data_IF_071036924234
#
_entry.id   IF_071036924234
#
_cell.length_a   1.000
_cell.length_b   1.000
_cell.length_c   1.000
_cell.angle_alpha   90.00
_cell.angle_beta   90.00
_cell.angle_gamma   90.00
#
_symmetry.space_group_name_H-M   'P 1'
#
loop_
_entity.id
_entity.type
_entity.pdbx_description
1 polymer ?
#
# COMPACT_ATOMS: atom_id res chain seq x y z
N UNK A 1 50.52 12.64 -43.25
CA UNK A 1 49.62 13.10 -42.79
C UNK A 1 48.54 12.39 -42.71
N UNK A 2 47.89 11.76 -41.74
CA UNK A 2 46.69 10.95 -41.51
C UNK A 2 46.84 9.08 -40.82
N UNK A 3 46.76 9.11 -40.00
CA UNK A 3 45.79 8.06 -39.34
C UNK A 3 46.31 6.49 -39.58
N UNK A 4 47.21 5.92 -38.43
CA UNK A 4 47.01 5.23 -37.86
C UNK A 4 45.80 4.52 -37.83
N UNK A 5 45.29 3.49 -38.14
CA UNK A 5 44.00 2.93 -37.54
C UNK A 5 44.52 1.64 -36.40
N UNK A 6 44.37 1.68 -35.29
CA UNK A 6 44.56 1.15 -34.44
C UNK A 6 43.42 0.05 -34.11
N UNK A 7 43.28 -0.82 -34.52
CA UNK A 7 42.40 -1.91 -33.93
C UNK A 7 42.43 -2.79 -33.21
N UNK A 8 41.53 -2.21 -31.93
CA UNK A 8 41.35 -2.93 -30.87
C UNK A 8 40.96 -4.04 -31.01
N UNK A 9 41.91 -5.34 -30.34
CA UNK A 9 41.41 -6.81 -30.37
C UNK A 9 40.53 -6.78 -29.67
N UNK A 10 39.19 -7.64 -30.16
CA UNK A 10 38.11 -8.41 -29.88
C UNK A 10 38.02 -9.31 -28.40
N UNK A 11 39.32 -8.83 -27.73
CA UNK A 11 39.49 -10.05 -26.95
C UNK A 11 38.92 -9.58 -25.40
N UNK A 12 38.98 -8.31 -25.19
CA UNK A 12 38.24 -7.96 -23.37
C UNK A 12 36.78 -8.02 -23.65
N UNK A 13 36.10 -7.84 -24.84
CA UNK A 13 34.45 -7.91 -24.74
C UNK A 13 34.03 -9.29 -24.07
N UNK A 14 34.30 -10.54 -24.53
CA UNK A 14 34.46 -11.91 -23.87
C UNK A 14 34.81 -12.40 -22.67
N UNK A 15 35.59 -11.43 -22.07
CA UNK A 15 36.55 -11.46 -21.14
C UNK A 15 35.57 -10.26 -19.50
N UNK A 16 35.19 -9.25 -20.19
CA UNK A 16 34.46 -8.38 -19.55
C UNK A 16 32.61 -8.37 -19.55
N UNK A 17 32.30 -9.09 -20.58
CA UNK A 17 30.92 -9.89 -20.36
C UNK A 17 30.33 -10.59 -19.35
N UNK A 18 31.45 -11.63 -18.68
CA UNK A 18 30.68 -12.27 -17.89
C UNK A 18 31.10 -11.54 -16.07
N UNK A 19 31.98 -10.78 -16.41
CA UNK A 19 32.16 -9.43 -15.29
C UNK A 19 31.06 -9.17 -15.02
N UNK A 20 30.20 -7.78 -16.34
CA UNK A 20 29.06 -7.44 -15.98
C UNK A 20 27.98 -8.28 -15.92
N UNK A 21 27.68 -9.17 -16.68
CA UNK A 21 26.64 -9.91 -16.36
C UNK A 21 26.39 -10.30 -14.54
N UNK A 22 27.75 -10.61 -13.85
CA UNK A 22 27.89 -11.26 -13.07
C UNK A 22 27.36 -10.00 -12.08
N UNK A 23 28.01 -8.46 -12.26
CA UNK A 23 27.53 -7.34 -11.53
C UNK A 23 25.89 -7.07 -11.75
N UNK A 24 25.53 -7.47 -12.77
CA UNK A 24 23.79 -7.00 -13.22
C UNK A 24 23.15 -8.23 -12.38
N UNK A 25 23.75 -9.47 -12.26
CA UNK A 25 23.11 -10.56 -11.27
C UNK A 25 22.75 -10.05 -10.34
N UNK A 26 24.08 -9.66 -9.42
CA UNK A 26 24.60 -9.45 -7.99
C UNK A 26 22.86 -7.98 -7.50
N UNK A 27 23.49 -6.82 -8.35
CA UNK A 27 22.49 -5.93 -8.27
C UNK A 27 21.50 -6.32 -8.49
N UNK A 28 20.68 -7.17 -9.77
CA UNK A 28 18.84 -7.35 -9.07
C UNK A 28 18.57 -7.94 -8.09
N UNK A 29 19.73 -9.25 -7.68
CA UNK A 29 19.08 -9.63 -6.08
C UNK A 29 19.53 -8.78 -5.35
N UNK A 30 20.58 -8.41 -5.09
CA UNK A 30 20.25 -7.20 -3.81
C UNK A 30 19.10 -5.88 -4.13
N UNK A 31 18.54 -5.49 -5.44
CA UNK A 31 17.24 -4.99 -5.37
C UNK A 31 16.18 -5.63 -5.17
N UNK A 32 15.84 -7.17 -5.46
CA UNK A 32 14.67 -7.68 -4.94
C UNK A 32 14.60 -8.21 -3.79
N UNK A 33 15.88 -8.60 -2.80
CA UNK A 33 15.85 -8.51 -1.74
C UNK A 33 15.70 -7.36 -0.69
N UNK A 34 16.57 -6.50 -1.42
CA UNK A 34 15.84 -4.98 -0.21
C UNK A 34 15.13 -3.92 -0.55
N UNK A 35 15.09 -4.03 -2.00
CA UNK A 35 14.05 -2.22 -2.37
C UNK A 35 12.89 -3.22 -2.84
N UNK A 36 12.55 -4.01 -3.44
CA UNK A 36 11.18 -4.45 -4.78
C UNK A 36 10.71 -5.80 -4.05
N UNK A 37 9.20 -6.07 -3.53
CA UNK A 37 9.04 -7.15 -3.65
C UNK A 37 7.36 -7.32 -4.31
N UNK A 38 7.43 -7.98 -4.91
CA UNK A 38 6.20 -8.99 -5.75
C UNK A 38 5.14 -9.49 -5.36
N UNK A 39 4.03 -8.70 -4.85
CA UNK A 39 2.77 -9.77 -4.25
C UNK A 39 1.75 -9.97 -5.33
N UNK A 40 0.85 -11.06 -5.22
CA UNK A 40 -0.22 -11.37 -5.48
C UNK A 40 -1.62 -11.40 -4.99
N UNK A 41 -2.73 -10.88 -6.10
CA UNK A 41 -3.51 -10.22 -5.18
C UNK A 41 -4.96 -11.53 -5.04
N UNK A 42 -4.80 -12.05 -3.96
CA UNK A 42 -5.67 -13.61 -3.85
C UNK A 42 -7.26 -12.90 -3.78
N UNK A 43 -7.73 -12.01 -3.51
CA UNK A 43 -8.97 -11.73 -2.68
C UNK A 43 -9.68 -10.51 -3.64
N UNK A 44 -11.00 -9.82 -2.56
CA UNK A 44 -11.61 -9.16 -3.50
C UNK A 44 -11.52 -7.56 -2.53
N UNK A 45 -10.84 -7.27 -1.37
CA UNK A 45 -10.91 -6.64 -0.72
C UNK A 45 -10.59 -5.02 -1.33
N UNK A 46 -9.89 -5.32 -2.06
CA UNK A 46 -9.29 -3.35 -2.33
C UNK A 46 -9.51 -4.06 -4.32
N UNK A 47 -10.81 -4.16 -4.44
CA UNK A 47 -11.76 -3.97 -5.77
C UNK A 47 -11.78 -2.84 -6.36
N UNK A 48 -11.99 -2.29 -7.42
CA UNK A 48 -11.97 -0.66 -7.88
C UNK A 48 -10.60 -0.77 -8.14
N UNK A 49 -9.79 -0.68 -7.00
CA UNK A 49 -8.19 -0.30 -7.70
C UNK A 49 -7.41 -1.54 -7.92
N UNK A 50 -7.42 -2.82 -6.90
CA UNK A 50 -6.60 -3.83 -7.36
C UNK A 50 -7.46 -5.36 -7.49
N UNK A 51 -7.70 -5.48 -8.48
CA UNK A 51 -8.57 -6.91 -9.01
C UNK A 51 -7.65 -8.01 -8.50
N UNK A 52 -8.83 -8.93 -8.27
CA UNK A 52 -8.11 -10.24 -8.22
C UNK A 52 -7.14 -10.85 -9.72
N UNK A 53 -5.83 -11.84 -9.01
CA UNK A 53 -5.11 -12.21 -9.90
C UNK A 53 -3.97 -10.94 -10.46
N UNK A 54 -3.90 -9.71 -9.92
CA UNK A 54 -3.22 -8.57 -10.52
C UNK A 54 -2.06 -8.91 -9.25
N UNK A 55 -0.62 -8.36 -10.04
CA UNK A 55 0.33 -8.55 -9.32
C UNK A 55 1.04 -6.91 -9.24
N UNK A 56 1.53 -6.46 -8.04
CA UNK A 56 2.07 -5.22 -7.64
C UNK A 56 3.49 -5.59 -7.38
N UNK A 57 3.95 -4.12 -7.33
CA UNK A 57 5.56 -3.84 -6.81
C UNK A 57 5.30 -3.35 -5.62
N UNK A 58 6.08 -3.88 -4.55
CA UNK A 58 5.88 -3.01 -3.27
C UNK A 58 7.41 -2.11 -3.18
N UNK A 59 7.71 -1.41 -3.04
CA UNK A 59 8.68 -0.72 -2.17
C UNK A 59 8.95 -0.81 -0.73
N UNK A 60 10.06 -1.39 -0.28
CA UNK A 60 10.27 -2.06 1.07
C UNK A 60 10.87 -0.62 1.89
N UNK A 61 11.61 0.16 1.04
CA UNK A 61 12.58 1.05 1.81
C UNK A 61 11.82 2.19 1.87
N UNK A 62 10.84 2.29 1.58
CA UNK A 62 10.19 3.87 1.53
C UNK A 62 9.70 4.08 2.63
N UNK A 63 9.50 3.28 4.24
CA UNK A 63 9.36 3.45 5.53
C UNK A 63 10.30 2.77 6.12
N UNK A 64 12.04 3.50 5.68
CA UNK A 64 12.57 3.30 6.42
C UNK A 64 13.11 5.04 6.39
N UNK A 65 12.71 5.77 5.61
CA UNK A 65 13.02 7.37 5.78
C UNK A 65 12.22 7.81 5.64
N UNK A 66 10.42 7.76 5.69
CA UNK A 66 9.33 8.26 6.10
C UNK A 66 8.39 7.82 6.59
N UNK A 67 7.19 8.03 7.58
CA UNK A 67 6.15 7.47 7.59
C UNK A 67 5.33 7.39 6.37
N UNK A 68 4.26 6.22 6.76
CA UNK A 68 3.46 5.77 5.35
C UNK A 68 2.20 7.17 5.81
N UNK A 69 1.48 8.03 4.43
CA UNK A 69 0.84 8.77 4.37
C UNK A 69 -0.50 8.31 4.14
N UNK A 70 -1.99 9.03 4.39
CA UNK A 70 -3.08 8.77 4.26
C UNK A 70 -3.58 8.54 2.31
N UNK A 71 -4.16 8.17 2.32
CA UNK A 71 -4.09 7.30 0.62
C UNK A 71 -3.55 6.60 0.42
N UNK A 72 -2.12 6.37 0.52
CA UNK A 72 -1.29 5.24 0.57
C UNK A 72 -1.54 4.09 0.18
N UNK A 73 -1.60 3.26 -0.50
CA UNK A 73 -1.38 1.61 -0.18
C UNK A 73 -0.24 0.87 -0.25
N UNK A 74 -0.63 0.24 0.83
CA UNK A 74 0.56 -0.88 1.24
C UNK A 74 0.45 -2.27 2.13
N UNK A 75 1.53 -2.60 2.11
CA UNK A 75 1.56 -3.92 2.43
C UNK A 75 2.00 -4.26 3.63
N UNK A 76 1.24 -4.83 4.32
CA UNK A 76 1.68 -5.08 6.06
C UNK A 76 1.57 -6.58 6.53
N UNK A 77 2.16 -6.71 7.67
CA UNK A 77 1.63 -8.10 8.12
C UNK A 77 0.49 -7.79 9.36
N UNK A 78 -0.41 -8.74 8.99
CA UNK A 78 -1.53 -8.82 9.95
C UNK A 78 -1.01 -9.29 11.10
N UNK A 79 -1.80 -8.69 12.16
CA UNK A 79 -2.34 -9.11 13.39
C UNK A 79 -2.63 -10.95 13.70
N UNK A 80 -2.20 -11.03 14.55
CA UNK A 80 -2.61 -12.75 14.36
C UNK A 80 -4.09 -12.97 14.46
N UNK A 81 -4.70 -11.82 15.21
CA UNK A 81 -6.17 -11.56 15.70
C UNK A 81 -7.30 -11.18 14.38
N UNK A 82 -6.26 -11.14 13.27
CA UNK A 82 -6.49 -10.43 12.34
C UNK A 82 -6.77 -11.55 11.32
N UNK A 83 -5.76 -12.40 10.99
CA UNK A 83 -5.57 -13.27 10.13
C UNK A 83 -5.80 -14.36 10.59
N UNK A 84 -6.00 -15.06 11.94
CA UNK A 84 -6.02 -16.29 12.50
C UNK A 84 -4.88 -17.33 12.47
N UNK A 85 -3.83 -16.75 11.43
CA UNK A 85 -2.91 -17.11 11.33
C UNK A 85 -1.59 -17.24 12.24
N UNK A 86 -1.12 -17.38 13.11
CA UNK A 86 -0.21 -17.02 14.20
C UNK A 86 1.50 -17.55 13.36
N UNK A 87 1.54 -17.95 12.09
CA UNK A 87 2.55 -17.56 11.27
C UNK A 87 2.73 -16.51 10.67
N UNK A 88 1.52 -15.73 10.78
CA UNK A 88 1.66 -14.19 9.96
C UNK A 88 1.13 -14.25 8.28
N UNK A 89 0.34 -13.07 8.08
CA UNK A 89 -0.28 -12.99 6.84
C UNK A 89 0.41 -11.56 6.41
N UNK A 90 0.45 -11.60 4.81
CA UNK A 90 0.32 -10.61 4.46
C UNK A 90 -0.51 -9.73 3.65
N UNK A 91 -1.70 -8.71 4.30
CA UNK A 91 -2.90 -7.57 4.08
C UNK A 91 -2.04 -6.72 2.85
N UNK A 92 -3.00 -6.02 1.88
CA UNK A 92 -3.23 -5.06 1.29
C UNK A 92 -4.23 -4.48 1.50
N UNK A 93 -4.03 -2.85 1.87
CA UNK A 93 -5.36 -2.27 2.41
C UNK A 93 -4.92 -0.31 1.74
N UNK A 94 -5.55 0.27 2.06
CA UNK A 94 -5.70 1.54 2.12
C UNK A 94 -5.27 2.33 3.16
N UNK A 95 -3.99 3.35 3.82
CA UNK A 95 -3.93 3.81 5.16
C UNK A 95 -5.01 5.13 5.06
N UNK A 96 -6.29 5.09 5.88
CA UNK A 96 -7.02 6.18 5.57
C UNK A 96 -6.53 6.78 6.83
N UNK A 97 -6.18 6.37 8.01
CA UNK A 97 -5.81 7.44 9.24
C UNK A 97 -4.54 7.12 9.88
N UNK A 98 -3.49 8.13 10.03
CA UNK A 98 -2.55 8.07 10.42
C UNK A 98 -2.17 8.43 12.15
N UNK A 99 -1.02 8.09 12.61
CA UNK A 99 -1.24 8.08 13.99
C UNK A 99 -1.51 9.78 14.79
N UNK A 100 -3.12 9.84 15.24
CA UNK A 100 -3.39 11.41 15.61
C UNK A 100 -4.60 11.83 15.43
N UNK A 101 -4.72 11.25 14.09
CA UNK A 101 -5.97 11.62 13.29
C UNK A 101 -7.43 11.03 14.14
N UNK A 102 -8.48 11.95 13.68
CA UNK A 102 -9.62 11.78 14.17
C UNK A 102 -10.42 11.19 13.19
N UNK A 103 -10.77 10.22 13.15
CA UNK A 103 -11.88 9.36 11.93
C UNK A 103 -13.06 9.23 12.24
N UNK A 104 -14.28 9.75 11.48
CA UNK A 104 -15.58 9.58 12.19
C UNK A 104 -16.31 9.01 10.73
N UNK A 105 -17.21 7.95 10.64
CA UNK A 105 -18.07 7.76 10.01
C UNK A 105 -19.50 8.25 10.58
N UNK A 106 -20.38 9.44 9.78
CA UNK A 106 -20.29 9.74 8.64
C UNK A 106 -21.04 11.37 8.54
N UNK A 107 -20.63 11.88 7.63
CA UNK A 107 -20.78 12.97 6.79
C UNK A 107 -22.31 12.65 5.85
N UNK A 108 -23.31 12.79 6.95
CA UNK A 108 -24.29 12.55 5.92
C UNK A 108 -25.29 14.00 5.14
N UNK A 109 -24.75 15.31 5.29
CA UNK A 109 -24.99 16.28 4.97
C UNK A 109 -25.25 16.81 3.35
N UNK A 110 -24.42 15.93 2.62
CA UNK A 110 -24.53 15.88 1.13
C UNK A 110 -25.05 14.64 0.44
N UNK A 111 -25.25 14.88 -0.39
CA UNK A 111 -25.85 13.59 -1.84
C UNK A 111 -25.13 12.13 -1.97
N UNK A 112 -23.57 12.09 -0.69
CA UNK A 112 -22.83 11.00 -0.65
C UNK A 112 -22.94 10.95 0.81
N UNK A 113 -22.75 10.04 1.80
CA UNK A 113 -21.88 9.56 2.37
C UNK A 113 -20.52 9.59 2.54
N UNK A 114 -19.65 10.54 3.55
CA UNK A 114 -18.41 10.94 3.44
C UNK A 114 -17.63 10.66 4.40
N UNK A 115 -16.77 9.99 4.90
CA UNK A 115 -15.54 9.75 6.15
C UNK A 115 -15.34 11.13 6.12
N UNK A 116 -15.23 11.55 7.54
CA UNK A 116 -14.44 12.97 7.65
C UNK A 116 -13.37 12.51 8.81
N UNK A 117 -12.47 13.02 8.23
CA UNK A 117 -10.92 12.74 8.30
C UNK A 117 -10.17 14.45 8.92
N UNK A 118 -10.48 14.63 10.75
CA UNK A 118 -9.62 15.47 10.97
C UNK A 118 -10.72 16.62 10.88
N UNK A 119 -11.99 16.36 10.47
CA UNK A 119 -12.71 17.72 10.39
C UNK A 119 -13.31 18.01 8.89
N UNK A 120 -12.53 17.56 8.13
CA UNK A 120 -12.93 17.15 6.77
C UNK A 120 -13.36 16.29 6.34
N UNK A 121 -14.41 15.99 5.68
CA UNK A 121 -15.04 15.34 4.66
C UNK A 121 -14.33 15.24 3.64
N UNK A 122 -14.49 13.60 3.36
CA UNK A 122 -13.23 13.61 1.67
C UNK A 122 -14.33 12.55 0.90
N UNK A 123 -14.55 13.03 -0.28
CA UNK A 123 -14.94 11.88 -0.97
C UNK A 123 -14.51 10.96 -1.61
N UNK A 124 -14.20 9.80 -1.71
CA UNK A 124 -13.57 7.98 -1.94
C UNK A 124 -14.00 7.67 -3.41
N UNK A 125 -13.44 8.47 -4.44
CA UNK A 125 -13.68 8.06 -6.07
C UNK A 125 -13.28 6.53 -6.34
N UNK A 126 -12.16 5.96 -5.36
CA UNK A 126 -11.42 4.44 -5.45
C UNK A 126 -12.39 3.69 -4.69
N UNK A 127 -13.68 4.17 -3.79
CA UNK A 127 -14.08 2.86 -3.43
C UNK A 127 -14.73 1.49 -4.35
N UNK A 128 -15.22 0.89 -4.17
CA UNK A 128 -16.37 -0.37 -4.82
C UNK A 128 -17.17 0.72 -5.07
N UNK A 129 -17.67 0.84 -6.66
CA UNK A 129 -18.80 0.64 -6.68
C UNK A 129 -20.32 0.73 -6.04
N UNK A 130 -21.37 1.44 -5.64
CA UNK A 130 -22.45 1.30 -4.23
C UNK A 130 -22.15 0.79 -3.14
N UNK A 131 -20.77 0.97 -2.67
CA UNK A 131 -20.67 0.93 -1.32
C UNK A 131 -20.66 1.96 -0.62
N UNK A 132 -20.81 2.34 0.77
CA UNK A 132 -20.84 3.41 1.36
C UNK A 132 -19.53 3.17 2.21
N UNK A 133 -19.12 4.34 2.45
CA UNK A 133 -18.01 4.86 3.22
C UNK A 133 -17.50 3.69 4.43
N UNK A 134 -18.72 3.30 5.51
CA UNK A 134 -18.63 2.31 5.91
C UNK A 134 -20.28 1.80 6.63
N UNK A 135 -20.07 0.72 6.76
CA UNK A 135 -21.52 -0.36 7.00
C UNK A 135 -21.85 0.17 8.12
N UNK A 136 -20.62 0.71 9.32
CA UNK A 136 -21.67 0.99 10.88
C UNK A 136 -20.66 2.36 11.08
N UNK A 137 -21.54 3.32 11.93
CA UNK A 137 -20.58 4.84 12.60
C UNK A 137 -19.69 4.25 13.25
N UNK A 138 -18.95 5.02 13.06
CA UNK A 138 -17.30 5.00 14.24
C UNK A 138 -16.64 6.46 14.02
N UNK A 139 -15.97 6.56 15.39
CA UNK A 139 -15.78 7.86 15.68
C UNK A 139 -14.37 7.23 16.72
N UNK A 140 -13.34 7.42 15.71
CA UNK A 140 -12.16 7.12 16.03
C UNK A 140 -10.77 8.16 16.24
N UNK A 141 -10.21 7.72 17.46
CA UNK A 141 -8.73 8.69 17.09
C UNK A 141 -7.78 7.69 16.92
N UNK A 142 -6.68 7.38 15.38
CA UNK A 142 -5.99 6.96 15.74
C UNK A 142 -4.69 6.57 16.44
N UNK A 143 -3.99 5.83 17.28
CA UNK A 143 -2.84 6.05 18.08
C UNK A 143 -1.84 6.36 17.75
N UNK A 144 -0.88 7.09 18.11
CA UNK A 144 0.44 7.29 17.43
C UNK A 144 1.38 5.83 17.16
N UNK A 145 2.12 5.95 16.04
CA UNK A 145 2.76 5.18 15.67
C UNK A 145 1.89 3.99 15.14
N UNK A 146 1.12 3.94 14.69
CA UNK A 146 -0.35 3.80 13.97
C UNK A 146 -0.86 3.95 12.98
N UNK A 147 -1.68 2.84 12.41
CA UNK A 147 -2.46 2.99 10.78
C UNK A 147 -3.80 2.67 10.94
N UNK A 148 -4.86 3.40 10.84
CA UNK A 148 -6.02 2.92 10.93
C UNK A 148 -6.32 2.82 8.84
N UNK A 149 -6.99 1.16 8.42
CA UNK A 149 -6.51 0.59 7.03
C UNK A 149 -7.74 0.20 7.01
N UNK A 150 -8.38 0.39 5.40
CA UNK A 150 -9.75 0.06 4.87
C UNK A 150 -9.36 -0.93 3.61
N UNK A 151 -10.18 -1.45 2.92
CA UNK A 151 -10.05 -1.82 1.79
C UNK A 151 -11.14 -0.93 1.24
N UNK A 152 -10.65 -1.04 -0.14
CA UNK A 152 -11.90 0.10 -1.47
C UNK A 152 -12.50 -0.95 -1.65
N UNK A 153 -12.83 -2.20 -1.24
CA UNK A 153 -14.22 -2.77 -1.19
C UNK A 153 -14.52 -3.39 0.13
N UNK A 154 -15.43 -1.79 0.54
CA UNK A 154 -15.20 -2.09 2.13
C UNK A 154 -16.49 -2.86 2.37
N UNK A 155 -17.45 -3.52 2.06
CA UNK A 155 -18.13 -4.58 2.06
C UNK A 155 -17.79 -6.13 1.99
N UNK A 156 -16.63 -5.90 1.64
CA UNK A 156 -16.09 -7.46 1.55
C UNK A 156 -14.43 -7.50 1.92
N UNK A 157 -14.22 -6.35 2.97
CA UNK A 157 -12.72 -6.04 3.84
C UNK A 157 -12.44 -6.29 5.24
N UNK A 158 -12.13 -7.27 5.59
CA UNK A 158 -11.53 -7.55 6.97
C UNK A 158 -10.19 -6.79 6.90
N UNK A 159 -10.55 -5.38 7.46
CA UNK A 159 -9.68 -3.96 8.12
C UNK A 159 -9.85 -3.96 9.42
N UNK A 160 -9.31 -2.61 9.58
CA UNK A 160 -9.37 -1.76 10.44
C UNK A 160 -10.87 -1.48 11.20
N UNK A 161 -11.96 -1.48 10.46
CA UNK A 161 -13.19 -1.34 10.82
C UNK A 161 -14.21 -2.41 11.37
N UNK A 162 -13.57 -3.47 10.81
CA UNK A 162 -14.03 -5.08 11.11
C UNK A 162 -14.01 -5.11 12.27
N UNK A 163 -12.40 -5.46 12.66
CA UNK A 163 -11.43 -5.36 13.74
C UNK A 163 -12.32 -4.99 14.69
N UNK A 164 -12.30 -3.06 14.55
CA UNK A 164 -12.62 -2.33 15.69
C UNK A 164 -13.96 -2.85 16.08
N UNK A 165 -15.10 -3.50 15.51
CA UNK A 165 -16.21 -3.70 16.05
C UNK A 165 -16.02 -5.69 16.70
N UNK A 166 -15.14 -6.60 15.98
CA UNK A 166 -14.86 -7.27 16.81
C UNK A 166 -14.10 -7.47 17.95
N UNK A 167 -13.31 -6.37 18.63
CA UNK A 167 -12.57 -6.51 19.50
C UNK A 167 -13.55 -5.50 20.59
N UNK A 168 -14.76 -5.03 20.33
CA UNK A 168 -15.62 -4.50 21.25
C UNK A 168 -15.12 -2.83 21.12
N UNK A 169 -14.50 -2.16 20.25
CA UNK A 169 -14.20 -0.92 20.08
C UNK A 169 -13.00 -0.55 20.83
N UNK A 170 -11.86 -1.79 20.34
CA UNK A 170 -10.39 -1.67 20.84
C UNK A 170 -9.67 -1.08 19.86
N UNK A 171 -9.36 0.29 19.71
CA UNK A 171 -8.77 1.05 18.94
C UNK A 171 -7.25 0.25 18.85
N UNK A 172 -6.38 0.07 19.42
CA UNK A 172 -5.08 -0.69 19.47
C UNK A 172 -5.03 -2.04 18.71
N UNK A 173 -6.08 -2.54 18.96
CA UNK A 173 -6.59 -4.52 18.23
C UNK A 173 -6.59 -3.49 17.14
N UNK A 174 -7.81 -2.44 16.57
CA UNK A 174 -8.32 -2.30 15.04
C UNK A 174 -7.61 -2.07 14.48
N UNK A 175 -6.23 -1.28 14.71
CA UNK A 175 -4.90 -0.43 14.20
C UNK A 175 -3.61 -1.53 14.18
N UNK A 176 -3.39 -1.11 12.80
CA UNK A 176 -1.59 -1.79 12.96
C UNK A 176 -0.65 -0.92 13.14
N UNK A 177 1.08 -1.60 13.52
CA UNK A 177 1.46 -0.28 13.60
C UNK A 177 2.20 -0.32 12.75
N UNK A 178 3.12 0.94 12.55
CA UNK A 178 3.64 1.87 11.69
C UNK A 178 4.92 0.82 11.06
N UNK A 179 5.70 -0.15 12.16
CA UNK A 179 6.33 -1.04 11.86
C UNK A 179 6.48 -2.68 11.08
N UNK A 180 5.12 -2.60 10.89
CA UNK A 180 4.25 -3.65 10.67
C UNK A 180 4.57 -3.90 8.81
N UNK A 181 4.60 -2.28 8.42
CA UNK A 181 3.64 -2.28 7.38
C UNK A 181 5.67 -3.08 6.43
N UNK A 182 5.40 -3.44 5.38
CA UNK A 182 6.16 -4.24 4.11
C UNK A 182 6.52 -3.03 3.46
N UNK A 183 5.62 -2.64 3.21
CA UNK A 183 6.36 -1.25 2.10
C UNK A 183 4.55 -0.65 1.33
N UNK A 184 4.93 0.24 0.70
CA UNK A 184 4.30 0.75 -0.33
C UNK A 184 4.32 0.06 -1.90
N UNK A 185 2.90 -0.55 -1.86
CA UNK A 185 2.59 -0.60 -2.98
C UNK A 185 2.87 0.65 -4.15
N UNK A 186 2.68 0.74 -5.26
CA UNK A 186 3.03 1.39 -6.12
C UNK A 186 2.99 1.45 -7.70
N UNK A 187 2.61 0.11 -8.16
CA UNK A 187 1.86 0.04 -9.31
C UNK A 187 1.54 -1.54 -9.51
N UNK A 188 0.88 -1.62 -10.45
CA UNK A 188 -0.13 -2.84 -10.76
C UNK A 188 0.77 -3.33 -12.54
N UNK A 189 1.76 -3.95 -12.40
CA UNK A 189 2.30 -4.65 -13.41
C UNK A 189 2.23 -5.62 -14.12
N UNK A 190 1.05 -6.14 -13.34
CA UNK A 190 0.44 -7.31 -14.15
C UNK A 190 -1.07 -8.03 -14.07
N UNK A 191 -1.75 -7.82 -14.71
CA UNK A 191 -1.61 -8.27 -15.92
C UNK A 191 -1.24 -6.89 -17.08
N UNK A 192 -0.29 -7.25 -18.07
CA UNK A 192 0.00 -5.94 -18.83
C UNK A 192 -1.57 -5.21 -19.08
N UNK A 193 -2.59 -5.25 -19.64
CA UNK A 193 -3.31 -4.73 -20.05
C UNK A 193 -4.07 -3.56 -18.97
N UNK A 194 -3.58 -3.91 -17.59
CA UNK A 194 -3.95 -3.18 -16.38
C UNK A 194 -2.44 -2.48 -15.94
N UNK A 195 -1.62 -2.95 -16.09
CA UNK A 195 -0.30 -2.26 -15.96
C UNK A 195 -0.73 -0.55 -15.70
N UNK A 196 -0.59 0.09 -14.31
CA UNK A 196 -0.60 1.51 -14.04
C UNK A 196 0.00 2.07 -12.72
N UNK A 197 0.11 3.14 -12.14
CA UNK A 197 0.51 3.39 -11.20
C UNK A 197 -0.81 3.83 -10.13
N UNK A 198 0.12 3.49 -8.68
CA UNK A 198 -0.84 3.32 -7.69
C UNK A 198 -0.46 4.71 -7.04
N UNK A 199 -1.20 6.14 -7.46
CA UNK A 199 -1.26 7.66 -6.98
C UNK A 199 -2.16 7.63 -5.63
N UNK A 200 -1.47 8.39 -4.78
CA UNK A 200 -2.87 8.65 -3.86
C UNK A 200 -3.70 9.39 -3.97
N UNK A 201 -4.88 9.25 -3.87
CA UNK A 201 -6.12 10.07 -4.41
C UNK A 201 -6.03 11.82 -3.78
N UNK A 202 -6.00 12.93 -4.68
CA UNK A 202 -6.13 14.23 -4.39
C UNK A 202 -7.05 14.05 -3.02
N UNK A 203 -8.00 13.59 -2.74
CA UNK A 203 -8.84 13.74 -1.80
C UNK A 203 -8.31 13.67 -0.58
N UNK A 204 -7.21 13.17 -0.35
CA UNK A 204 -6.48 13.49 1.08
C UNK A 204 -5.56 14.47 1.05
N UNK A 205 -5.35 15.37 0.41
CA UNK A 205 -4.73 16.54 -0.22
C UNK A 205 -5.84 17.97 0.99
N UNK A 206 -4.69 18.16 1.44
CA UNK A 206 -5.04 19.15 2.17
C UNK A 206 -6.49 19.05 3.67
N UNK A 207 -6.07 17.90 3.92
CA UNK A 207 -6.91 17.12 5.05
C UNK A 207 -5.65 17.81 6.16
N UNK A 208 -6.19 18.41 7.23
CA UNK A 208 -5.38 19.04 8.09
C UNK A 208 -4.63 17.32 9.41
N UNK A 209 -3.24 18.23 9.48
CA UNK A 209 -2.72 17.19 10.38
C UNK A 209 -3.32 17.05 11.67
N UNK A 210 -3.44 16.71 12.69
CA UNK A 210 -3.81 16.21 14.18
C UNK A 210 -3.45 16.80 14.88
#
# INVERSE_FOLDING_TARGET
MIDEQTEKPRSSFWKELPILLGVAILVAVLVRAFVLQTFFIPSPSMENTLKIDDRVLVNKLVYDFRSPHRGEVIVFKAPTEWSGNPNGEDFIKRVIGVGGDHVVCCDRTGPQERLIINGKPIDEPFIFPGNKPADQDFDITVPKGRLWVMGDHREASGDSLEHWQQSGEDITEATIPEGEVVGRAFTIFWPVGRATWLTVPEQFDGIPNP
#
